data_IF_645063637527
#
_entry.id   IF_645063637527
#
_cell.length_a   1.000
_cell.length_b   1.000
_cell.length_c   1.000
_cell.angle_alpha   90.00
_cell.angle_beta   90.00
_cell.angle_gamma   90.00
#
_symmetry.space_group_name_H-M   'P 1'
#
loop_
_entity.id
_entity.type
_entity.pdbx_description
1 polymer ?
#
# COMPACT_ATOMS: atom_id res chain seq x y z
N UNK A 1 24.01 46.07 24.81
CA UNK A 1 23.54 45.09 24.08
C UNK A 1 23.86 43.52 24.29
N UNK A 2 23.65 43.13 25.39
CA UNK A 2 24.29 41.48 25.14
C UNK A 2 24.28 40.79 24.08
N UNK A 3 25.34 40.22 23.98
CA UNK A 3 25.74 39.14 22.81
C UNK A 3 24.62 38.36 22.76
N UNK A 4 23.95 38.20 21.71
CA UNK A 4 22.95 36.68 21.54
C UNK A 4 23.37 35.81 21.76
N UNK A 5 23.00 34.59 22.07
CA UNK A 5 24.08 33.10 21.68
C UNK A 5 23.32 32.53 20.41
N UNK A 6 24.23 32.03 19.92
CA UNK A 6 23.83 31.28 18.72
C UNK A 6 23.08 30.17 18.85
N UNK A 7 23.14 29.52 19.80
CA UNK A 7 22.05 28.58 20.42
C UNK A 7 20.99 28.83 21.65
N UNK A 8 19.88 28.33 22.00
CA UNK A 8 19.52 28.49 23.15
C UNK A 8 18.38 26.94 22.88
N UNK A 9 18.07 27.09 24.31
CA UNK A 9 16.88 25.81 24.47
C UNK A 9 15.87 26.03 24.92
N UNK A 10 14.48 26.43 24.34
CA UNK A 10 13.53 26.73 25.67
C UNK A 10 12.06 25.84 25.36
N UNK A 11 11.32 25.12 26.62
CA UNK A 11 10.75 24.64 26.53
C UNK A 11 10.69 23.06 25.78
N UNK A 12 11.76 22.76 25.80
CA UNK A 12 12.15 21.46 25.07
C UNK A 12 12.37 21.20 23.60
N UNK A 13 12.82 22.26 23.18
CA UNK A 13 12.76 22.93 21.72
C UNK A 13 13.98 23.42 21.52
N UNK A 14 15.17 23.17 20.91
CA UNK A 14 16.25 24.14 20.49
C UNK A 14 16.00 24.96 19.42
N UNK A 15 16.67 26.01 19.53
CA UNK A 15 16.74 27.30 18.37
C UNK A 15 17.70 27.07 18.18
N UNK A 16 17.92 28.10 16.73
CA UNK A 16 19.07 28.96 16.08
C UNK A 16 19.21 30.51 15.78
N UNK A 17 19.87 30.50 16.25
CA UNK A 17 20.02 32.50 16.31
C UNK A 17 19.84 32.95 14.70
N UNK A 18 18.73 33.48 13.83
CA UNK A 18 18.69 34.04 12.48
C UNK A 18 18.81 35.46 12.02
N UNK A 19 19.54 36.23 12.28
CA UNK A 19 19.37 37.53 12.38
C UNK A 19 19.17 38.13 13.72
N UNK A 20 18.37 38.70 14.45
CA UNK A 20 18.07 39.47 15.30
C UNK A 20 16.60 38.69 16.11
N UNK A 21 16.52 37.00 15.77
CA UNK A 21 15.59 36.64 16.42
C UNK A 21 15.88 35.01 15.99
N UNK A 22 15.45 34.10 16.92
CA UNK A 22 15.43 32.68 17.14
C UNK A 22 14.44 31.92 16.49
N UNK A 23 14.73 30.93 15.66
CA UNK A 23 14.08 29.62 14.73
C UNK A 23 14.42 28.62 15.68
N UNK A 24 12.97 27.60 15.68
CA UNK A 24 12.76 26.43 15.98
C UNK A 24 14.31 25.29 14.98
N UNK A 25 14.87 24.79 15.65
CA UNK A 25 15.88 23.84 14.83
C UNK A 25 15.10 22.31 14.87
N UNK A 26 13.95 22.60 14.31
CA UNK A 26 13.21 20.87 14.24
C UNK A 26 13.94 20.57 13.25
N UNK A 27 13.54 19.20 13.80
CA UNK A 27 14.45 17.81 12.92
C UNK A 27 13.43 16.93 12.31
N UNK A 28 13.15 17.12 10.90
CA UNK A 28 12.19 15.63 10.43
C UNK A 28 12.86 14.58 10.39
N UNK A 29 11.92 13.27 10.56
CA UNK A 29 12.26 11.88 10.39
C UNK A 29 13.00 11.90 9.09
N UNK A 30 14.06 11.75 9.51
CA UNK A 30 15.45 11.33 7.98
C UNK A 30 14.54 9.74 7.38
N UNK A 31 13.90 9.77 6.37
CA UNK A 31 14.18 8.91 5.48
C UNK A 31 14.94 9.21 4.02
N UNK A 32 15.68 8.13 4.16
CA UNK A 32 16.36 8.17 2.91
C UNK A 32 16.51 7.47 1.68
N UNK A 33 15.35 6.15 2.09
CA UNK A 33 15.37 5.05 1.34
C UNK A 33 14.70 5.55 -0.38
N UNK A 34 14.77 4.99 -1.50
CA UNK A 34 14.68 5.67 -2.53
C UNK A 34 12.99 4.81 -2.76
N UNK A 35 11.86 5.63 -3.08
CA UNK A 35 10.45 5.43 -3.36
C UNK A 35 10.62 4.75 -4.04
N UNK A 36 11.16 4.50 -5.45
CA UNK A 36 10.87 3.81 -6.58
C UNK A 36 9.87 3.77 -7.50
N UNK A 37 9.59 3.23 -8.45
CA UNK A 37 8.36 3.42 -9.30
C UNK A 37 7.36 3.79 -9.24
N UNK A 38 7.07 2.45 -8.07
CA UNK A 38 5.41 2.33 -7.22
C UNK A 38 5.15 3.52 -6.16
N UNK A 39 5.88 3.81 -5.47
CA UNK A 39 6.18 4.59 -5.03
C UNK A 39 5.99 6.31 -5.51
N UNK A 40 6.53 6.12 -6.46
CA UNK A 40 6.03 7.49 -7.62
C UNK A 40 4.87 7.60 -8.37
N UNK A 41 4.63 6.33 -8.40
CA UNK A 41 3.11 6.55 -9.22
C UNK A 41 2.36 6.47 -8.23
N UNK A 42 2.37 6.09 -7.18
CA UNK A 42 1.13 6.02 -5.81
C UNK A 42 1.59 7.30 -5.28
N UNK A 43 2.60 8.32 -5.33
CA UNK A 43 2.13 9.69 -5.05
C UNK A 43 1.67 10.86 -6.08
N UNK A 44 1.84 10.10 -7.02
CA UNK A 44 1.24 11.22 -8.40
C UNK A 44 -0.26 11.05 -8.27
N UNK A 45 -0.92 9.44 -7.84
CA UNK A 45 -2.06 9.26 -7.97
C UNK A 45 -2.30 10.18 -6.78
N UNK A 46 -1.70 9.80 -5.52
CA UNK A 46 -2.64 10.87 -4.12
C UNK A 46 -2.51 11.95 -4.89
N UNK A 47 -2.17 12.70 -5.59
CA UNK A 47 -1.59 14.26 -5.63
C UNK A 47 -2.70 14.72 -6.17
N UNK A 48 -3.34 13.57 -6.95
CA UNK A 48 -4.51 13.91 -7.97
C UNK A 48 -5.71 13.42 -7.82
N UNK A 49 -6.14 12.69 -7.21
CA UNK A 49 -7.17 12.04 -6.78
C UNK A 49 -6.93 12.34 -5.13
N UNK A 50 -6.27 12.06 -4.26
CA UNK A 50 -6.42 11.87 -2.72
C UNK A 50 -5.86 12.87 -2.63
N UNK A 51 -5.80 14.20 -2.88
CA UNK A 51 -5.26 15.57 -2.44
C UNK A 51 -5.37 15.28 -0.29
N UNK A 52 -6.55 15.30 -0.25
CA UNK A 52 -6.57 15.41 1.10
C UNK A 52 -5.91 14.05 2.22
N UNK A 53 -5.49 12.95 1.65
CA UNK A 53 -4.31 11.75 2.99
C UNK A 53 -3.59 12.30 2.10
N UNK A 54 -2.84 12.92 0.64
CA UNK A 54 -1.58 13.35 0.54
C UNK A 54 -0.94 14.18 1.50
N UNK A 55 -1.75 15.39 1.69
CA UNK A 55 -1.59 16.59 2.57
C UNK A 55 -1.45 15.64 3.66
N UNK A 56 -2.36 15.00 4.64
CA UNK A 56 -2.15 14.33 5.61
C UNK A 56 -1.00 13.64 5.93
N UNK A 57 -0.42 13.21 5.18
CA UNK A 57 1.00 11.92 5.28
C UNK A 57 2.03 13.13 4.99
N UNK A 58 1.67 13.81 4.78
CA UNK A 58 2.91 15.08 4.26
C UNK A 58 2.92 16.07 5.69
N UNK A 59 1.88 16.57 6.28
CA UNK A 59 1.55 16.80 7.53
C UNK A 59 1.96 16.24 8.80
N UNK A 60 1.85 14.44 8.59
CA UNK A 60 2.76 13.79 9.38
C UNK A 60 3.96 13.55 9.51
N UNK A 61 4.24 13.98 8.52
CA UNK A 61 5.89 14.16 7.88
C UNK A 61 6.16 12.31 7.58
N UNK A 62 4.88 11.19 7.28
CA UNK A 62 5.44 9.91 7.35
C UNK A 62 5.12 9.85 5.69
N UNK A 63 5.09 10.44 4.84
CA UNK A 63 4.96 10.27 3.09
C UNK A 63 5.51 9.67 2.55
N UNK A 64 6.94 9.97 2.98
CA UNK A 64 9.14 9.61 2.70
C UNK A 64 8.40 8.23 2.83
N UNK A 65 8.42 7.98 4.16
CA UNK A 65 8.22 6.21 4.51
C UNK A 65 7.08 5.25 4.18
N UNK A 66 6.02 6.37 4.14
CA UNK A 66 4.88 5.10 3.26
C UNK A 66 4.87 4.54 1.98
N UNK A 67 5.82 6.02 1.55
CA UNK A 67 5.74 5.47 -0.17
C UNK A 67 7.45 4.39 -0.10
N UNK A 68 8.10 4.41 0.60
CA UNK A 68 9.17 4.06 0.82
C UNK A 68 9.12 2.42 0.87
N UNK A 69 7.89 2.09 2.07
CA UNK A 69 7.46 1.31 2.64
C UNK A 69 6.64 0.23 1.27
N UNK A 70 5.66 1.27 0.75
CA UNK A 70 4.62 0.60 -0.33
C UNK A 70 5.73 -0.31 -1.66
N UNK A 71 6.67 0.58 -1.87
CA UNK A 71 7.61 0.37 -2.75
C UNK A 71 8.30 -1.03 -2.52
N UNK A 72 8.77 -1.34 -1.66
CA UNK A 72 9.78 -2.17 -0.88
C UNK A 72 8.36 -3.56 -0.74
N UNK A 73 7.23 -2.98 -0.48
CA UNK A 73 6.81 -4.48 -0.88
C UNK A 73 6.33 -4.75 -1.77
N UNK A 74 5.70 -3.84 -2.97
CA UNK A 74 5.21 -3.75 -4.18
C UNK A 74 6.39 -4.68 -4.91
N UNK A 75 7.89 -4.24 -4.70
CA UNK A 75 8.87 -5.20 -5.62
C UNK A 75 8.89 -6.21 -5.36
N UNK A 76 8.85 -6.51 -3.62
CA UNK A 76 9.26 -8.05 -3.33
C UNK A 76 8.16 -9.06 -3.78
N UNK A 77 6.92 -7.96 -3.75
CA UNK A 77 5.62 -9.28 -4.16
C UNK A 77 5.68 -9.36 -5.62
N UNK A 78 5.86 -8.19 -6.34
CA UNK A 78 6.36 -8.63 -8.28
C UNK A 78 7.24 -9.53 -8.41
N UNK A 79 8.64 -9.60 -7.72
CA UNK A 79 9.75 -10.65 -7.95
C UNK A 79 9.09 -11.79 -7.59
N UNK A 80 8.40 -11.96 -6.42
CA UNK A 80 7.41 -13.53 -6.50
C UNK A 80 6.58 -13.97 -7.16
N UNK A 81 5.95 -13.34 -7.76
CA UNK A 81 4.71 -13.63 -9.02
C UNK A 81 5.73 -13.47 -10.21
N UNK A 82 6.98 -12.70 -10.60
CA UNK A 82 7.73 -13.45 -11.99
C UNK A 82 8.43 -14.53 -11.68
N UNK A 83 8.52 -15.09 -10.03
CA UNK A 83 9.29 -16.25 -10.20
C UNK A 83 8.04 -17.11 -10.60
N UNK A 84 7.00 -17.20 -10.06
CA UNK A 84 5.68 -18.58 -9.89
C UNK A 84 5.60 -18.37 -11.46
N UNK A 85 5.51 -17.04 -11.54
CA UNK A 85 4.91 -17.36 -13.50
C UNK A 85 6.05 -18.26 -14.42
N UNK A 86 7.14 -18.03 -14.17
CA UNK A 86 8.11 -18.80 -14.95
C UNK A 86 8.04 -19.91 -14.81
N UNK A 87 8.02 -20.46 -13.37
CA UNK A 87 8.07 -22.07 -13.11
C UNK A 87 6.28 -22.37 -13.56
N UNK A 88 5.05 -21.71 -13.24
CA UNK A 88 4.27 -22.44 -14.42
C UNK A 88 4.25 -22.41 -15.69
N UNK A 89 4.86 -21.32 -16.10
CA UNK A 89 4.44 -21.32 -17.75
C UNK A 89 5.52 -22.41 -18.79
N UNK A 90 6.53 -22.93 -17.93
CA UNK A 90 7.86 -23.91 -18.25
C UNK A 90 8.73 -23.05 -19.15
N UNK A 91 9.29 -21.31 -19.14
CA UNK A 91 9.64 -20.89 -20.02
C UNK A 91 10.95 -20.54 -19.52
N UNK A 92 11.52 -21.70 -20.12
CA UNK A 92 12.64 -21.79 -19.50
C UNK A 92 13.93 -21.42 -20.53
N UNK A 93 15.16 -20.78 -19.86
CA UNK A 93 16.28 -20.71 -20.90
C UNK A 93 16.27 -22.14 -21.58
N UNK A 94 16.59 -23.09 -21.13
CA UNK A 94 16.64 -24.44 -22.14
C UNK A 94 15.29 -24.63 -23.20
N UNK A 95 13.79 -23.98 -22.86
CA UNK A 95 13.25 -24.36 -24.15
C UNK A 95 13.87 -23.39 -25.27
N UNK A 96 14.15 -22.16 -25.13
CA UNK A 96 14.75 -21.24 -25.88
C UNK A 96 15.29 -21.39 -26.52
N UNK A 97 16.50 -21.90 -26.12
CA UNK A 97 17.93 -23.03 -26.74
C UNK A 97 17.63 -23.81 -27.46
N UNK A 98 16.64 -24.50 -27.29
CA UNK A 98 16.04 -25.70 -28.19
C UNK A 98 15.23 -25.42 -28.92
N UNK A 99 14.55 -24.81 -29.31
CA UNK A 99 13.38 -24.30 -29.95
C UNK A 99 12.51 -23.12 -29.61
N UNK A 100 13.75 -21.85 -30.10
CA UNK A 100 13.32 -20.21 -30.25
C UNK A 100 11.57 -19.71 -30.83
N UNK A 101 11.39 -20.64 -31.75
CA UNK A 101 10.29 -20.17 -32.27
C UNK A 101 9.22 -20.76 -30.89
N UNK A 102 9.01 -21.75 -30.62
CA UNK A 102 7.91 -22.08 -29.42
C UNK A 102 8.16 -21.43 -28.65
N UNK A 103 9.14 -20.79 -28.14
CA UNK A 103 9.46 -19.79 -26.84
C UNK A 103 8.72 -18.64 -27.17
N UNK A 104 9.10 -17.89 -28.60
CA UNK A 104 8.29 -16.51 -28.55
C UNK A 104 6.46 -17.05 -28.83
N UNK A 105 6.18 -17.94 -29.39
CA UNK A 105 4.68 -18.52 -29.22
C UNK A 105 4.14 -18.49 -28.25
N UNK A 106 4.82 -19.42 -26.83
CA UNK A 106 4.19 -19.33 -25.69
C UNK A 106 4.55 -18.29 -24.86
N UNK A 107 5.68 -17.10 -25.30
CA UNK A 107 5.41 -15.95 -25.01
C UNK A 107 4.49 -14.49 -24.96
N UNK A 108 4.06 -15.20 -26.31
CA UNK A 108 3.34 -14.23 -26.65
C UNK A 108 1.42 -14.29 -26.72
N UNK A 109 1.31 -16.13 -26.17
CA UNK A 109 0.13 -16.18 -25.49
C UNK A 109 -0.06 -15.93 -24.77
N UNK A 110 0.99 -16.01 -23.72
CA UNK A 110 0.95 -15.53 -22.00
C UNK A 110 0.74 -14.02 -21.92
N UNK A 111 1.64 -13.24 -22.64
CA UNK A 111 0.90 -11.92 -22.86
C UNK A 111 -0.13 -11.40 -23.07
N UNK A 112 -0.71 -12.19 -24.26
CA UNK A 112 -2.19 -11.60 -24.73
C UNK A 112 -3.21 -12.14 -23.63
N UNK A 113 -3.12 -13.03 -22.68
CA UNK A 113 -3.96 -13.34 -21.88
C UNK A 113 -3.90 -12.50 -20.49
N UNK A 114 -2.56 -12.30 -20.20
CA UNK A 114 -2.10 -11.23 -18.81
C UNK A 114 -2.91 -10.02 -19.57
N UNK A 115 -2.61 -9.57 -20.63
CA UNK A 115 -3.04 -8.20 -20.93
C UNK A 115 -4.71 -8.23 -20.53
N UNK A 116 -5.63 -9.50 -21.03
CA UNK A 116 -6.96 -9.34 -21.02
C UNK A 116 -7.21 -9.29 -19.38
N UNK A 117 -6.35 -10.14 -18.77
CA UNK A 117 -7.20 -10.40 -17.37
C UNK A 117 -6.63 -8.96 -16.84
N UNK A 118 -5.68 -8.28 -17.10
CA UNK A 118 -5.07 -7.28 -16.53
C UNK A 118 -6.03 -6.13 -16.73
N UNK A 119 -6.80 -6.00 -18.13
CA UNK A 119 -7.95 -5.06 -18.33
C UNK A 119 -9.46 -5.14 -17.62
N UNK A 120 -9.13 -6.50 -16.54
CA UNK A 120 -10.52 -6.89 -15.93
C UNK A 120 -10.27 -6.90 -14.49
N UNK A 121 -9.32 -6.80 -14.32
CA UNK A 121 -8.58 -6.39 -12.79
C UNK A 121 -8.90 -4.77 -12.73
N UNK A 122 -8.31 -4.10 -13.68
CA UNK A 122 -8.24 -2.54 -13.61
C UNK A 122 -9.39 -2.42 -13.84
N UNK A 123 -10.73 -2.84 -14.01
CA UNK A 123 -12.16 -2.26 -14.33
C UNK A 123 -12.26 -2.63 -13.07
N UNK A 124 -12.21 -3.86 -11.95
CA UNK A 124 -12.47 -4.56 -10.49
C UNK A 124 -11.62 -2.91 -9.51
N UNK A 125 -10.47 -2.59 -9.91
CA UNK A 125 -9.81 -1.73 -9.24
C UNK A 125 -10.55 -0.19 -8.98
N UNK A 126 -10.75 -0.01 -10.11
CA UNK A 126 -11.46 1.20 -10.34
C UNK A 126 -12.88 1.47 -9.78
N UNK A 127 -13.36 0.14 -10.08
CA UNK A 127 -14.95 -0.07 -9.35
C UNK A 127 -14.92 0.61 -7.98
N UNK A 128 -13.96 -0.38 -7.43
CA UNK A 128 -13.52 0.01 -5.93
C UNK A 128 -12.62 1.04 -5.31
N UNK A 129 -12.17 2.18 -6.17
CA UNK A 129 -11.46 2.70 -5.60
C UNK A 129 -12.11 4.06 -4.11
N UNK A 130 -13.13 4.00 -4.44
CA UNK A 130 -13.79 4.83 -2.96
C UNK A 130 -13.34 3.92 -2.03
N UNK A 131 -13.20 2.45 -1.52
CA UNK A 131 -12.31 1.63 -0.66
C UNK A 131 -11.26 2.27 -0.21
N UNK A 132 -10.56 2.76 -1.19
CA UNK A 132 -8.84 2.57 -0.83
C UNK A 132 -8.94 4.05 0.34
N UNK A 133 -10.16 5.14 -0.18
CA UNK A 133 -10.20 6.04 1.12
C UNK A 133 -10.26 5.78 3.03
N UNK A 134 -10.98 4.40 3.01
CA UNK A 134 -11.40 4.00 3.88
C UNK A 134 -10.60 3.12 4.97
N UNK A 135 -9.90 2.35 3.91
CA UNK A 135 -9.28 0.92 4.67
C UNK A 135 -8.04 1.03 4.64
N UNK A 136 -7.00 2.21 4.22
CA UNK A 136 -5.65 2.23 3.67
C UNK A 136 -5.29 1.08 2.72
N UNK A 137 -6.23 0.59 1.93
CA UNK A 137 -6.10 -0.45 1.04
C UNK A 137 -5.19 0.16 -0.02
N UNK A 138 -3.84 -0.63 -0.77
CA UNK A 138 -3.43 0.03 -1.95
C UNK A 138 -3.30 -1.09 -3.03
N UNK A 139 -4.34 -0.88 -3.91
CA UNK A 139 -4.25 -1.97 -5.30
C UNK A 139 -2.94 -1.21 -6.21
N UNK A 140 -2.11 -2.09 -6.48
CA UNK A 140 -0.82 -1.90 -7.24
C UNK A 140 -0.66 -2.65 -9.12
N UNK A 141 -1.07 -1.99 -10.35
CA UNK A 141 -0.63 -2.46 -11.55
C UNK A 141 0.56 -3.10 -11.77
N UNK A 142 0.92 -4.49 -11.31
CA UNK A 142 2.47 -5.05 -11.68
C UNK A 142 2.63 -5.18 -13.35
N UNK A 143 1.68 -4.75 -14.17
CA UNK A 143 1.94 -5.08 -15.43
C UNK A 143 1.21 -6.07 -15.93
N UNK A 144 2.57 -7.17 -16.75
CA UNK A 144 2.08 -8.37 -17.60
C UNK A 144 1.86 -9.73 -16.19
N UNK A 145 2.26 -9.33 -15.19
CA UNK A 145 2.34 -9.89 -13.33
C UNK A 145 0.71 -9.85 -12.67
N UNK A 146 0.55 -9.16 -13.01
CA UNK A 146 -1.20 -8.90 -12.31
C UNK A 146 -0.93 -7.52 -11.85
N UNK A 147 -1.54 -7.99 -10.37
CA UNK A 147 -2.01 -7.04 -9.60
C UNK A 147 -1.53 -6.95 -7.97
N UNK A 148 -0.83 -6.14 -7.22
CA UNK A 148 -0.09 -6.60 -5.90
C UNK A 148 -1.10 -5.52 -5.08
N UNK A 149 -1.93 -5.93 -4.07
CA UNK A 149 -2.55 -5.80 -2.88
C UNK A 149 -1.87 -5.47 -1.46
N UNK A 150 -1.66 -4.21 -1.09
CA UNK A 150 -1.14 -4.06 0.08
C UNK A 150 -2.46 -3.22 1.12
N UNK A 151 -2.23 -4.22 2.60
CA UNK A 151 -3.25 -3.49 3.52
C UNK A 151 -3.22 -3.17 4.50
N UNK A 152 -3.85 -2.52 5.58
CA UNK A 152 -3.26 -2.11 7.02
C UNK A 152 -1.93 -1.53 6.86
N UNK A 153 -1.88 -0.28 6.46
CA UNK A 153 -0.58 0.43 6.39
C UNK A 153 -0.62 1.06 7.91
N UNK A 154 0.77 0.86 8.97
CA UNK A 154 0.82 0.47 10.21
C UNK A 154 2.46 0.81 10.47
N UNK A 155 2.41 2.35 10.71
CA UNK A 155 3.93 3.08 10.80
C UNK A 155 4.06 2.90 12.37
N UNK A 156 4.97 2.13 12.40
CA UNK A 156 6.57 2.26 11.04
C UNK A 156 6.70 1.18 10.71
N UNK A 157 6.02 -0.29 10.62
CA UNK A 157 6.29 -1.74 10.44
C UNK A 157 5.17 -1.79 8.76
N UNK A 158 5.29 -0.51 7.99
CA UNK A 158 4.46 -0.76 6.68
C UNK A 158 3.09 -1.32 6.63
N UNK A 159 3.02 -1.95 5.53
CA UNK A 159 1.37 -2.69 5.87
C UNK A 159 1.72 -3.83 6.29
N UNK A 160 0.63 -4.27 6.72
CA UNK A 160 0.72 -5.66 7.75
C UNK A 160 0.50 -7.22 6.60
N UNK A 161 -0.60 -6.58 5.36
CA UNK A 161 -1.27 -7.99 4.46
C UNK A 161 -0.79 -7.29 3.28
N UNK A 162 -0.36 -8.44 2.49
CA UNK A 162 -0.41 -8.09 1.39
C UNK A 162 -0.83 -9.40 0.03
N UNK A 163 -0.92 -9.48 -0.90
CA UNK A 163 -1.54 -10.49 -1.91
C UNK A 163 -1.00 -9.92 -2.93
N UNK A 164 -1.19 -10.90 -4.32
CA UNK A 164 -1.15 -11.04 -5.74
C UNK A 164 -2.15 -11.58 -6.61
N UNK A 165 -2.66 -10.64 -7.44
CA UNK A 165 -3.73 -11.12 -8.16
C UNK A 165 -3.40 -11.06 -9.69
N UNK A 166 -3.72 -12.20 -10.25
CA UNK A 166 -3.56 -12.59 -11.82
C UNK A 166 -4.49 -12.58 -12.56
N UNK A 167 -6.40 -12.58 -12.44
CA UNK A 167 -7.04 -12.66 -12.94
C UNK A 167 -8.16 -11.68 -12.04
N UNK A 168 -8.95 -11.24 -12.73
CA UNK A 168 -9.76 -10.12 -12.35
C UNK A 168 -10.76 -10.74 -10.97
N UNK A 169 -11.41 -11.83 -11.06
CA UNK A 169 -12.49 -12.59 -10.42
C UNK A 169 -11.76 -12.70 -8.55
N UNK A 170 -10.37 -13.16 -8.86
CA UNK A 170 -9.64 -13.51 -7.89
C UNK A 170 -9.57 -12.27 -6.76
N UNK A 171 -9.23 -10.88 -7.75
CA UNK A 171 -9.05 -9.84 -7.56
C UNK A 171 -10.67 -8.81 -6.82
N UNK A 172 -11.75 -9.22 -7.63
CA UNK A 172 -13.16 -8.88 -7.00
C UNK A 172 -13.17 -9.50 -5.54
N UNK A 173 -13.42 -11.01 -5.67
CA UNK A 173 -13.64 -11.61 -4.39
C UNK A 173 -13.07 -11.02 -3.37
N UNK A 174 -11.68 -10.95 -3.27
CA UNK A 174 -11.02 -10.28 -2.44
C UNK A 174 -11.39 -8.90 -2.33
N UNK A 175 -11.18 -8.00 -2.73
CA UNK A 175 -11.82 -6.50 -2.45
C UNK A 175 -13.39 -6.67 -2.34
N UNK A 176 -14.41 -7.60 -2.52
CA UNK A 176 -15.53 -7.77 -2.33
C UNK A 176 -15.59 -8.24 -0.99
N UNK A 177 -14.21 -9.13 -0.26
CA UNK A 177 -15.22 -9.22 1.04
C UNK A 177 -14.74 -8.09 2.26
N UNK A 178 -13.48 -7.77 2.08
CA UNK A 178 -12.97 -6.25 2.46
C UNK A 178 -14.01 -5.33 2.81
N UNK A 179 -14.50 -4.80 1.45
CA UNK A 179 -15.80 -4.05 1.15
C UNK A 179 -16.94 -4.13 2.45
N UNK A 180 -17.22 -5.46 2.47
CA UNK A 180 -18.61 -6.50 3.02
C UNK A 180 -18.19 -6.11 4.41
N UNK A 181 -16.91 -6.69 4.58
CA UNK A 181 -16.41 -6.62 6.24
C UNK A 181 -16.56 -5.17 6.52
N UNK A 182 -15.75 -4.17 6.00
CA UNK A 182 -16.16 -2.77 6.38
C UNK A 182 -17.20 -2.03 6.31
N UNK A 183 -18.46 -2.32 5.98
CA UNK A 183 -19.60 -1.49 5.63
C UNK A 183 -20.36 -2.44 6.68
N UNK A 184 -20.13 -4.12 7.31
CA UNK A 184 -21.34 -4.52 8.18
C UNK A 184 -20.18 -3.90 9.70
N UNK A 185 -19.04 -3.08 10.01
CA UNK A 185 -18.70 -2.82 10.94
C UNK A 185 -19.20 -1.53 11.25
N UNK A 186 -18.86 -0.89 9.60
CA UNK A 186 -19.40 0.46 10.21
C UNK A 186 -21.30 0.67 10.30
N UNK A 187 -21.39 -0.11 9.73
CA UNK A 187 -22.66 -0.51 10.18
C UNK A 187 -22.96 -0.49 11.67
N UNK A 188 -22.66 -1.77 12.21
CA UNK A 188 -23.03 -2.28 13.32
C UNK A 188 -22.36 -0.80 14.49
N UNK A 189 -21.13 -0.33 14.18
CA UNK A 189 -21.07 1.40 15.12
C UNK A 189 -21.91 2.23 15.09
N UNK A 190 -22.06 2.50 13.74
CA UNK A 190 -23.65 3.41 13.72
C UNK A 190 -24.69 2.72 14.42
N UNK A 191 -25.24 1.65 14.91
CA UNK A 191 -26.08 1.22 15.21
C UNK A 191 -26.07 0.99 17.03
N UNK A 192 -25.05 1.05 17.23
CA UNK A 192 -24.26 1.39 18.56
C UNK A 192 -23.64 -0.31 18.85
N UNK A 193 -24.21 -1.24 18.35
CA UNK A 193 -24.34 -2.69 17.92
C UNK A 193 -22.50 -3.26 18.55
N UNK A 194 -21.86 -2.26 18.45
CA UNK A 194 -20.36 -2.83 18.63
C UNK A 194 -19.75 -3.11 20.24
N UNK A 195 -20.74 -2.63 20.93
CA UNK A 195 -20.99 -3.15 22.66
C UNK A 195 -22.01 -4.05 22.80
N UNK A 196 -22.79 -4.52 22.29
CA UNK A 196 -23.87 -5.02 22.57
C UNK A 196 -23.66 -6.80 22.53
N UNK A 197 -22.88 -6.92 21.55
CA UNK A 197 -22.59 -8.42 21.02
C UNK A 197 -21.04 -8.63 22.13
N UNK A 198 -20.11 -7.94 22.02
CA UNK A 198 -18.87 -8.01 23.34
C UNK A 198 -19.57 -8.09 24.34
N UNK A 199 -20.50 -7.48 25.40
CA UNK A 199 -20.84 -7.83 26.34
C UNK A 199 -21.40 -9.45 26.82
N UNK A 200 -22.37 -9.66 25.51
CA UNK A 200 -23.29 -10.70 25.20
C UNK A 200 -22.15 -11.92 25.02
N UNK A 201 -21.11 -12.17 24.62
CA UNK A 201 -20.03 -13.10 23.75
C UNK A 201 -19.32 -13.42 25.12
N UNK A 202 -18.95 -12.41 25.87
CA UNK A 202 -18.15 -12.59 27.36
C UNK A 202 -19.00 -13.11 28.29
N UNK A 203 -19.99 -12.41 28.38
CA UNK A 203 -20.78 -12.94 29.15
C UNK A 203 -21.21 -14.48 28.69
N UNK A 204 -21.52 -15.20 27.90
CA UNK A 204 -21.64 -16.42 27.28
C UNK A 204 -20.35 -17.37 27.69
N UNK A 205 -19.43 -16.91 27.27
CA UNK A 205 -17.53 -17.64 27.34
C UNK A 205 -18.09 -17.19 29.01
N UNK A 206 -18.16 -16.63 29.74
CA UNK A 206 -17.85 -16.93 31.24
C UNK A 206 -18.26 -18.01 32.07
N UNK A 207 -20.04 -18.57 30.89
CA UNK A 207 -20.18 -19.56 32.00
C UNK A 207 -20.25 -20.96 31.14
N UNK A 208 -18.83 -20.93 30.31
CA UNK A 208 -18.17 -22.30 30.54
C UNK A 208 -17.13 -22.75 31.04
N UNK A 209 -17.38 -22.33 32.83
CA UNK A 209 -15.92 -22.24 33.15
C UNK A 209 -17.23 -23.51 33.73
#
# INVERSE_FOLDING_TARGET
>A
MGELKKRITENGIDYILAGDYYIPDLKLPEENRPIGYFGRLHRDYLKQEHSARYTALLLTCELWTYLADLNEQAEKRLDIIMEQMKIVEGVTEELKAKNQWEWVQKMNSIRYRAEEERAKCQKVTDAFAELYEMEKIVVLDAGRYGFVELKYYKPPHGFEEDATFTDGRALFDALWQEWFDTTLYLTAKKMQLDNIIYEEVFNCLSKEK
#
